data_IF_012452931501
#
_entry.id   IF_012452931501
#
_cell.length_a   1.000
_cell.length_b   1.000
_cell.length_c   1.000
_cell.angle_alpha   90.00
_cell.angle_beta   90.00
_cell.angle_gamma   90.00
#
_symmetry.space_group_name_H-M   'P 1'
#
loop_
_entity.id
_entity.type
_entity.pdbx_description
1 polymer ?
#
# COMPACT_ATOMS: atom_id res chain seq x y z
N UNK A 1 9.65 18.29 -13.96
CA UNK A 1 10.78 18.82 -13.45
C UNK A 1 11.70 19.25 -14.73
N UNK A 2 11.96 20.63 -15.00
CA UNK A 2 12.44 20.90 -16.40
C UNK A 2 14.28 21.07 -15.34
N UNK A 3 15.46 21.44 -16.59
CA UNK A 3 16.46 21.67 -15.98
C UNK A 3 16.68 22.68 -15.11
N UNK A 4 16.05 24.06 -15.05
CA UNK A 4 15.98 25.03 -14.06
C UNK A 4 14.62 25.46 -13.39
N UNK A 5 14.31 24.19 -12.88
CA UNK A 5 13.21 23.70 -11.70
C UNK A 5 13.74 23.41 -10.67
N UNK A 6 13.23 24.03 -9.77
CA UNK A 6 13.93 23.62 -8.23
C UNK A 6 12.19 23.08 -7.63
N UNK A 7 12.45 22.14 -7.05
CA UNK A 7 11.18 21.65 -6.21
C UNK A 7 11.62 22.45 -4.61
N UNK A 8 10.83 23.40 -4.20
CA UNK A 8 10.30 24.21 -3.43
C UNK A 8 9.75 23.73 -2.24
N UNK A 9 8.54 22.93 -2.23
CA UNK A 9 7.36 22.81 -1.56
C UNK A 9 6.62 21.31 -2.16
N UNK A 10 6.24 20.52 -0.93
CA UNK A 10 5.57 19.46 -1.42
C UNK A 10 3.69 20.19 -0.64
N UNK A 11 2.95 20.04 -1.10
CA UNK A 11 1.85 20.24 0.06
C UNK A 11 1.02 19.19 0.12
N UNK A 12 1.02 18.54 0.78
CA UNK A 12 -0.10 17.12 0.99
C UNK A 12 -0.84 17.61 2.93
N UNK A 13 -2.45 17.22 1.88
CA UNK A 13 -3.54 17.38 2.32
C UNK A 13 -3.53 16.77 3.72
N UNK A 14 -4.18 17.94 4.85
CA UNK A 14 -4.23 16.93 6.19
C UNK A 14 -5.17 15.75 6.03
N UNK A 15 -5.23 14.98 6.47
CA UNK A 15 -6.56 13.32 6.76
C UNK A 15 -7.12 13.93 7.63
N UNK A 16 -8.34 13.54 7.31
CA UNK A 16 -9.76 13.97 7.72
C UNK A 16 -9.91 12.98 8.98
N UNK A 17 -10.79 13.12 9.59
CA UNK A 17 -11.23 11.79 10.74
C UNK A 17 -11.17 10.79 10.07
N UNK A 18 -11.42 9.37 10.67
CA UNK A 18 -11.21 8.10 10.25
C UNK A 18 -10.11 7.78 8.96
N UNK A 19 -9.11 8.35 8.64
CA UNK A 19 -8.04 7.65 8.23
C UNK A 19 -7.23 7.20 9.03
N UNK A 20 -6.82 5.56 8.40
CA UNK A 20 -5.62 4.60 8.74
C UNK A 20 -4.33 4.56 7.72
N UNK A 21 -3.44 4.76 8.36
CA UNK A 21 -2.18 4.59 7.64
C UNK A 21 -1.15 3.84 8.19
N UNK A 22 -0.45 2.82 7.13
CA UNK A 22 0.73 2.02 7.53
C UNK A 22 1.97 2.00 5.89
N UNK A 23 3.08 2.07 6.96
CA UNK A 23 3.75 1.96 5.62
C UNK A 23 5.33 1.04 6.28
N UNK A 24 5.08 -0.09 6.07
CA UNK A 24 6.31 -0.96 5.86
C UNK A 24 7.50 -0.99 5.19
N UNK A 25 8.52 -1.17 5.77
CA UNK A 25 9.90 -1.16 4.91
C UNK A 25 10.97 -2.15 4.92
N UNK A 26 11.14 -2.82 4.08
CA UNK A 26 12.48 -3.95 3.84
C UNK A 26 13.17 -3.66 3.76
N UNK A 27 14.48 -3.80 4.17
CA UNK A 27 15.87 -3.78 3.97
C UNK A 27 16.74 -4.73 5.06
N UNK A 28 18.04 -4.86 4.25
CA UNK A 28 18.95 -5.51 4.78
C UNK A 28 19.43 -5.96 6.38
N UNK A 29 19.12 -4.18 6.45
CA UNK A 29 19.44 -3.96 8.05
C UNK A 29 18.61 -3.05 8.61
N UNK A 30 18.62 -2.76 9.76
CA UNK A 30 17.51 -1.81 10.68
C UNK A 30 17.64 -0.55 10.34
N UNK A 31 19.38 -0.10 10.18
CA UNK A 31 19.30 1.32 10.04
C UNK A 31 20.31 1.69 8.56
N UNK A 32 20.28 2.67 7.89
CA UNK A 32 20.86 3.25 6.59
C UNK A 32 20.97 2.28 5.49
N UNK A 33 19.65 1.92 5.28
CA UNK A 33 19.38 0.60 4.20
C UNK A 33 18.44 1.29 3.42
N UNK A 34 18.73 0.87 1.63
CA UNK A 34 18.02 1.57 0.93
C UNK A 34 17.02 0.06 1.02
N UNK A 35 15.77 0.51 0.64
CA UNK A 35 14.54 -0.27 0.29
C UNK A 35 14.67 -1.14 -0.78
N UNK A 36 14.58 -2.94 -0.20
CA UNK A 36 14.34 -3.57 -1.22
C UNK A 36 12.60 -3.81 -1.89
N UNK A 37 11.99 -3.09 -0.83
CA UNK A 37 10.72 -3.18 -1.08
C UNK A 37 9.70 -2.77 0.06
N UNK A 38 9.15 -1.53 -0.37
CA UNK A 38 8.45 -1.30 0.75
C UNK A 38 6.52 -0.95 0.27
N UNK A 39 6.12 -0.80 1.04
CA UNK A 39 4.44 -0.19 0.72
C UNK A 39 3.74 0.77 1.65
N UNK A 40 3.18 1.64 1.25
CA UNK A 40 2.93 2.57 1.94
C UNK A 40 0.62 2.15 1.73
N UNK A 41 0.14 2.16 2.32
CA UNK A 41 -1.55 2.28 2.37
C UNK A 41 -2.26 3.58 3.18
N UNK A 42 -2.65 4.19 2.46
CA UNK A 42 -3.65 4.96 3.37
C UNK A 42 -4.95 4.78 3.28
N UNK A 43 -5.50 4.88 3.88
CA UNK A 43 -7.30 4.62 3.72
C UNK A 43 -8.27 5.38 4.44
N UNK A 44 -9.34 5.74 4.41
CA UNK A 44 -10.39 6.26 5.04
C UNK A 44 -11.52 5.10 5.50
N UNK A 45 -11.99 4.47 6.48
CA UNK A 45 -12.83 3.91 7.21
C UNK A 45 -14.15 4.75 7.47
N UNK A 46 -15.08 3.87 7.23
CA UNK A 46 -16.21 4.81 7.73
C UNK A 46 -17.00 4.98 8.94
N UNK A 47 -18.10 4.89 9.71
CA UNK A 47 -18.43 4.38 10.51
C UNK A 47 -19.09 3.41 11.09
N UNK A 48 -19.27 2.59 9.62
CA UNK A 48 -20.12 1.93 9.23
C UNK A 48 -18.90 0.13 8.88
N UNK A 49 -17.47 0.68 9.04
CA UNK A 49 -16.74 -0.08 9.19
C UNK A 49 -16.37 -0.26 7.04
N UNK A 50 -16.92 0.57 6.25
CA UNK A 50 -16.17 0.36 4.56
C UNK A 50 -15.39 1.17 4.78
N UNK A 51 -14.72 0.53 3.99
CA UNK A 51 -13.33 0.83 3.44
C UNK A 51 -13.61 2.04 1.61
N UNK A 52 -12.84 3.19 2.19
CA UNK A 52 -12.90 4.39 1.00
C UNK A 52 -11.55 4.82 0.82
N UNK A 53 -11.52 5.65 -0.47
CA UNK A 53 -10.59 6.10 -0.80
C UNK A 53 -8.87 5.67 -0.15
N UNK A 54 -9.10 4.71 -0.67
CA UNK A 54 -8.08 3.68 -0.49
C UNK A 54 -6.86 3.52 -1.33
N UNK A 55 -5.39 3.65 -0.91
CA UNK A 55 -4.45 4.43 -1.45
C UNK A 55 -3.27 3.11 -1.42
N UNK A 56 -2.99 2.51 -2.11
CA UNK A 56 -1.77 1.48 -2.08
C UNK A 56 -0.62 1.65 -3.08
N UNK A 57 0.21 2.11 -2.43
CA UNK A 57 1.75 2.43 -3.25
C UNK A 57 2.44 1.79 -2.96
N UNK A 58 3.44 1.09 -3.62
CA UNK A 58 4.55 0.01 -3.28
C UNK A 58 5.64 0.81 -3.77
N UNK A 59 6.72 1.13 -3.11
CA UNK A 59 8.37 1.19 -3.15
C UNK A 59 8.72 0.17 -3.89
N UNK A 60 10.06 0.32 -4.80
CA UNK A 60 11.39 -0.49 -5.20
C UNK A 60 10.84 -1.56 -5.72
N UNK A 61 9.59 -1.55 -5.90
CA UNK A 61 8.60 -2.75 -6.99
C UNK A 61 8.45 -2.43 -8.10
N UNK A 62 7.77 -0.94 -8.42
CA UNK A 62 7.37 -0.72 -9.78
C UNK A 62 8.52 0.05 -10.42
N UNK A 63 8.66 0.38 -11.60
CA UNK A 63 9.57 1.16 -12.69
C UNK A 63 9.74 2.40 -12.13
N UNK A 64 8.31 3.40 -11.49
CA UNK A 64 8.01 4.73 -11.36
C UNK A 64 7.00 4.27 -9.94
N UNK A 65 7.39 4.85 -8.63
CA UNK A 65 6.13 4.89 -7.98
C UNK A 65 4.77 5.66 -8.31
N UNK A 66 3.75 4.88 -8.38
CA UNK A 66 2.68 4.70 -8.52
C UNK A 66 1.66 3.95 -7.83
N UNK A 67 0.65 4.10 -7.70
CA UNK A 67 -0.83 3.57 -6.97
C UNK A 67 -1.28 2.04 -8.12
N UNK A 68 -1.56 1.18 -6.83
CA UNK A 68 -1.94 -0.34 -7.20
C UNK A 68 -3.62 -0.26 -7.50
N UNK A 69 -4.12 0.58 -8.43
CA UNK A 69 -5.34 0.95 -8.92
C UNK A 69 -6.52 -0.40 -8.62
N UNK A 70 -5.98 -1.88 -9.47
CA UNK A 70 -6.25 -2.99 -9.09
C UNK A 70 -6.51 -3.13 -7.58
N UNK A 71 -5.80 -2.81 -7.30
CA UNK A 71 -5.36 -3.54 -5.20
C UNK A 71 -6.46 -2.26 -4.73
N UNK A 72 -6.45 -0.97 -5.38
CA UNK A 72 -7.41 -0.42 -4.29
C UNK A 72 -8.87 -0.71 -4.61
N UNK A 73 -9.44 -0.56 -5.61
CA UNK A 73 -10.39 -1.22 -6.07
C UNK A 73 -11.17 -2.24 -5.66
N UNK A 74 -10.18 -2.95 -5.54
CA UNK A 74 -10.47 -4.09 -4.77
C UNK A 74 -10.77 -4.70 -2.88
N UNK A 75 -10.13 -3.44 -2.74
CA UNK A 75 -10.46 -2.72 -1.24
C UNK A 75 -11.32 -2.02 -1.18
N UNK A 76 -11.59 -0.97 -1.95
CA UNK A 76 -12.88 -0.22 -1.46
C UNK A 76 -14.14 -0.73 -1.61
N UNK A 77 -15.17 -0.26 -0.72
CA UNK A 77 -16.63 -0.82 -0.78
C UNK A 77 -16.93 -2.23 0.26
N UNK A 78 -15.49 -2.35 0.35
CA UNK A 78 -14.87 -4.06 1.44
C UNK A 78 -15.51 -3.55 2.83
N UNK A 79 -16.38 -4.94 3.91
CA UNK A 79 -16.22 -4.11 5.18
C UNK A 79 -15.03 -4.61 5.58
N UNK A 80 -14.62 -4.28 6.67
CA UNK A 80 -13.11 -4.31 7.90
C UNK A 80 -14.06 -5.66 8.45
N UNK A 81 -14.99 -6.56 7.98
CA UNK A 81 -15.15 -7.94 8.70
C UNK A 81 -15.47 -8.95 8.00
N UNK A 82 -15.38 -8.66 6.82
CA UNK A 82 -15.54 -9.41 5.41
C UNK A 82 -14.40 -9.53 4.58
N UNK A 83 -13.78 -8.24 4.84
CA UNK A 83 -12.84 -8.59 3.55
C UNK A 83 -11.60 -9.31 3.46
N UNK A 84 -11.80 -10.34 2.67
CA UNK A 84 -10.54 -11.51 2.27
C UNK A 84 -9.40 -10.83 1.82
N UNK A 85 -8.54 -10.76 3.37
CA UNK A 85 -7.00 -9.84 2.92
C UNK A 85 -6.06 -10.92 2.50
N UNK A 86 -6.28 -12.11 2.08
CA UNK A 86 -5.57 -13.04 1.26
C UNK A 86 -5.79 -13.09 0.01
N UNK A 87 -7.06 -12.88 -0.78
CA UNK A 87 -7.64 -12.78 -1.91
C UNK A 87 -6.82 -11.63 -2.57
N UNK A 88 -6.77 -9.95 -1.43
CA UNK A 88 -6.26 -8.93 -1.75
C UNK A 88 -4.75 -9.33 -1.63
N UNK A 89 -4.02 -9.77 -0.72
CA UNK A 89 -2.67 -10.24 -1.05
C UNK A 89 -2.09 -11.01 -2.62
N UNK A 90 -3.36 -12.12 -3.29
CA UNK A 90 -3.20 -12.30 -4.64
C UNK A 90 -3.17 -11.27 -5.87
N UNK A 91 -4.18 -10.41 -5.63
CA UNK A 91 -4.02 -9.63 -6.17
C UNK A 91 -3.32 -8.38 -6.69
N UNK A 92 -3.09 -7.64 -5.51
CA UNK A 92 -1.63 -7.05 -5.44
C UNK A 92 -0.72 -7.54 -5.87
N UNK A 93 -0.24 -8.79 -5.44
CA UNK A 93 0.76 -9.36 -6.42
C UNK A 93 0.84 -9.62 -8.14
N UNK A 94 -0.56 -10.08 -8.19
CA UNK A 94 -0.95 -10.08 -9.46
C UNK A 94 -0.33 -8.60 -10.57
N UNK A 95 -1.19 -7.49 -9.76
CA UNK A 95 -1.09 -6.20 -10.41
C UNK A 95 0.12 -6.11 -10.43
N UNK A 96 1.35 -5.92 -9.51
CA UNK A 96 2.72 -5.89 -9.63
C UNK A 96 3.55 -6.45 -10.60
N UNK A 97 3.31 -7.61 -10.70
CA UNK A 97 3.67 -8.79 -12.03
C UNK A 97 3.06 -8.04 -13.57
N UNK A 98 1.80 -7.67 -13.64
CA UNK A 98 0.96 -7.12 -14.97
C UNK A 98 1.62 -5.73 -15.20
N UNK A 99 2.33 -5.05 -14.20
CA UNK A 99 2.71 -3.75 -14.52
C UNK A 99 4.48 -3.99 -14.30
N UNK A 100 5.07 -5.23 -13.67
CA UNK A 100 6.73 -4.72 -13.97
C UNK A 100 7.02 -5.97 -15.37
N UNK A 101 6.24 -6.31 -15.58
CA UNK A 101 6.64 -7.94 -16.15
C UNK A 101 7.26 -8.59 -15.10
N UNK A 102 7.63 -9.98 -16.11
CA UNK A 102 8.40 -11.00 -14.66
C UNK A 102 10.17 -11.17 -14.71
N UNK A 103 10.72 -10.93 -13.93
CA UNK A 103 12.26 -10.34 -13.96
C UNK A 103 12.15 -11.46 -12.98
N UNK A 104 14.40 -11.19 -12.78
CA UNK A 104 14.89 -11.92 -11.85
C UNK A 104 14.67 -11.39 -10.43
N UNK A 105 14.01 -10.81 -10.03
CA UNK A 105 13.44 -10.44 -8.71
C UNK A 105 11.99 -10.80 -8.20
N UNK A 106 11.45 -11.12 -9.46
CA UNK A 106 9.95 -11.40 -8.97
C UNK A 106 9.72 -12.51 -7.94
N UNK A 107 10.80 -13.92 -8.11
CA UNK A 107 10.48 -14.89 -7.33
C UNK A 107 10.65 -14.17 -5.30
N UNK A 108 11.15 -12.90 -5.66
CA UNK A 108 11.63 -12.16 -4.08
C UNK A 108 10.45 -11.68 -3.78
N UNK A 109 10.27 -10.92 -4.72
CA UNK A 109 8.91 -9.34 -4.62
C UNK A 109 7.43 -10.19 -4.83
N UNK A 110 7.10 -10.91 -5.36
CA UNK A 110 5.39 -11.58 -5.71
C UNK A 110 5.31 -11.98 -4.44
N UNK A 111 6.22 -12.79 -3.40
CA UNK A 111 5.94 -13.56 -2.28
C UNK A 111 5.40 -12.30 -0.86
N UNK A 112 6.32 -11.49 -1.39
CA UNK A 112 6.86 -9.98 -0.14
C UNK A 112 6.20 -9.08 -0.05
N UNK A 113 5.16 -8.60 -1.67
CA UNK A 113 4.60 -7.64 -1.64
C UNK A 113 2.98 -7.61 -1.10
N UNK A 114 2.80 -9.33 -1.16
CA UNK A 114 1.40 -10.02 -0.74
C UNK A 114 1.43 -10.16 0.87
N UNK A 115 2.44 -10.23 1.60
CA UNK A 115 2.92 -9.84 2.79
C UNK A 115 2.65 -8.81 3.43
N UNK A 116 3.05 -7.79 2.56
CA UNK A 116 3.25 -6.36 3.30
C UNK A 116 1.78 -5.89 3.27
N UNK A 117 1.16 -6.09 2.19
CA UNK A 117 -0.47 -5.51 2.00
C UNK A 117 -1.31 -6.77 2.78
N UNK A 118 -0.99 -7.73 3.21
CA UNK A 118 -1.86 -8.53 4.08
C UNK A 118 -1.81 -7.76 5.49
N UNK A 119 -0.29 -7.57 6.03
CA UNK A 119 0.33 -7.07 7.22
C UNK A 119 -0.61 -5.60 7.48
N UNK A 120 -0.78 -4.76 6.42
CA UNK A 120 -0.88 -3.21 6.16
C UNK A 120 -2.66 -3.58 6.97
N UNK A 121 -3.60 -3.86 5.71
CA UNK A 121 -4.86 -4.14 6.05
C UNK A 121 -5.07 -4.74 7.56
N UNK A 122 -4.27 -6.02 8.13
CA UNK A 122 -4.70 -6.73 9.44
C UNK A 122 -4.57 -5.23 10.62
N UNK A 123 -3.63 -4.43 10.54
CA UNK A 123 -3.14 -3.46 11.48
C UNK A 123 -4.30 -2.60 11.12
N UNK A 124 -4.54 -1.80 10.00
CA UNK A 124 -5.57 -0.82 9.74
C UNK A 124 -6.93 -1.31 10.27
N UNK A 125 -7.42 -2.44 10.01
CA UNK A 125 -8.72 -3.24 10.58
C UNK A 125 -7.92 -3.32 12.02
N UNK A 126 -7.29 -3.48 12.83
CA UNK A 126 -7.24 -3.93 13.95
C UNK A 126 -7.57 -2.41 14.89
N UNK A 127 -7.02 -1.37 14.26
CA UNK A 127 -6.66 -0.21 14.55
C UNK A 127 -8.50 0.22 14.79
N UNK A 128 -9.07 0.31 13.30
CA UNK A 128 -10.61 0.33 12.92
C UNK A 128 -11.21 0.11 14.29
N UNK A 129 -11.35 -1.18 14.73
CA UNK A 129 -12.22 -2.23 15.56
C UNK A 129 -11.68 -1.25 17.34
N UNK A 130 -10.84 -0.83 17.21
CA UNK A 130 -10.36 -0.13 18.49
C UNK A 130 -11.18 1.46 18.69
N UNK A 131 -11.24 2.01 17.65
CA UNK A 131 -11.22 3.38 17.67
C UNK A 131 -13.14 3.99 17.06
N UNK A 132 -13.80 2.87 16.94
CA UNK A 132 -15.32 2.41 16.49
C UNK A 132 -15.96 1.91 17.63
#
# INVERSE_FOLDING_TARGET
MQANELLTKIKIPLLADNHYTDFQKIGRRKALSIARLSLALVTKIDEEGIFQDTRVVPGSATPYPQSLLVTEDAINGKSIFDIDVEEIGKITSKEMVSITGERWSTPYKKPTITVLIKRALKKVIEEAKING
#
